data_IF_650700839717
#
_entry.id   IF_650700839717
#
_cell.length_a   1.000
_cell.length_b   1.000
_cell.length_c   1.000
_cell.angle_alpha   90.00
_cell.angle_beta   90.00
_cell.angle_gamma   90.00
#
_symmetry.space_group_name_H-M   'P 1'
#
loop_
_entity.id
_entity.type
_entity.pdbx_description
1 polymer ?
#
# COMPACT_ATOMS: atom_id res chain seq x y z
N UNK A 1 -10.07 15.02 0.26
CA UNK A 1 -10.46 13.26 0.09
C UNK A 1 -9.12 12.47 -0.22
N UNK A 2 -8.58 11.63 -0.21
CA UNK A 2 -7.66 10.48 -1.16
C UNK A 2 -8.14 9.39 -0.99
N UNK A 3 -7.90 8.96 -2.57
CA UNK A 3 -8.51 7.49 -3.00
C UNK A 3 -6.99 6.46 -2.70
N UNK A 4 -7.20 5.43 -2.40
CA UNK A 4 -6.63 4.33 -2.36
C UNK A 4 -6.83 3.27 -3.21
N UNK A 5 -6.07 2.17 -4.11
CA UNK A 5 -6.46 1.40 -4.89
C UNK A 5 -5.69 0.21 -5.15
N UNK A 6 -6.24 -1.52 -4.40
CA UNK A 6 -5.33 -2.50 -4.35
C UNK A 6 -5.74 -3.09 -5.73
N UNK A 7 -4.87 -3.14 -6.91
CA UNK A 7 -4.58 -3.75 -7.64
C UNK A 7 -4.05 -5.15 -7.87
N UNK A 8 -3.78 -5.32 -6.36
CA UNK A 8 -2.94 -6.82 -6.45
C UNK A 8 -3.84 -7.66 -6.14
N UNK A 9 -2.86 -8.98 -6.32
CA UNK A 9 -4.22 -10.30 -6.01
C UNK A 9 -4.02 -10.61 -4.31
N UNK A 10 -3.69 -10.31 -3.38
CA UNK A 10 -3.81 -10.19 -2.12
C UNK A 10 -4.16 -8.79 -1.48
N UNK A 11 -4.84 -9.08 -0.09
CA UNK A 11 -5.38 -7.96 0.88
C UNK A 11 -3.89 -7.02 1.34
N UNK A 12 -4.65 -5.76 1.03
CA UNK A 12 -3.53 -5.00 1.74
C UNK A 12 -4.56 -4.10 3.15
N UNK A 13 -3.41 -4.57 4.05
CA UNK A 13 -4.01 -3.54 5.32
C UNK A 13 -3.61 -2.23 5.44
N UNK A 14 -4.05 -1.36 6.04
CA UNK A 14 -3.78 0.25 6.11
C UNK A 14 -4.58 0.79 7.42
N UNK A 15 -3.06 2.05 8.22
CA UNK A 15 -4.09 2.71 9.04
C UNK A 15 -3.50 3.72 8.87
N UNK A 16 -4.90 4.71 9.33
CA UNK A 16 -4.21 6.09 8.90
C UNK A 16 -4.09 6.87 9.85
N UNK A 17 -3.23 7.77 10.19
CA UNK A 17 -2.91 8.49 11.37
C UNK A 17 -2.97 7.85 12.67
N UNK A 18 -3.01 6.45 12.49
CA UNK A 18 -3.01 5.72 14.09
C UNK A 18 -4.92 5.07 13.98
N UNK A 19 -5.22 5.86 13.25
CA UNK A 19 -6.91 4.97 13.68
C UNK A 19 -6.48 3.78 13.28
N UNK A 20 -7.91 2.81 13.50
CA UNK A 20 -8.58 1.38 13.41
C UNK A 20 -7.57 0.87 11.70
N UNK A 21 -7.09 -0.41 11.51
CA UNK A 21 -6.47 -0.77 10.29
C UNK A 21 -8.06 -0.87 9.51
N UNK A 22 -7.83 -0.56 8.82
CA UNK A 22 -9.15 -1.24 7.12
C UNK A 22 -8.00 -1.60 6.46
N UNK A 23 -9.38 -3.01 5.68
CA UNK A 23 -8.52 -3.83 4.49
C UNK A 23 -9.02 -3.17 2.98
N UNK A 24 -8.04 -3.33 2.40
CA UNK A 24 -8.48 -3.16 0.91
C UNK A 24 -8.51 -5.06 0.19
N UNK A 25 -9.42 -5.25 -0.80
CA UNK A 25 -9.71 -6.43 -0.57
C UNK A 25 -9.02 -6.23 -2.19
N UNK A 26 -8.39 -7.58 -2.83
CA UNK A 26 -7.80 -7.61 -3.95
C UNK A 26 -8.57 -6.96 -4.61
N UNK A 27 -8.52 -6.14 -6.19
CA UNK A 27 -9.02 -5.16 -6.95
C UNK A 27 -10.05 -4.30 -6.84
N UNK A 28 -10.07 -3.44 -5.12
CA UNK A 28 -11.24 -2.66 -4.72
C UNK A 28 -10.39 -1.33 -4.38
N UNK A 29 -10.90 -0.45 -4.42
CA UNK A 29 -10.57 0.80 -4.47
C UNK A 29 -11.76 1.54 -2.99
N UNK A 30 -11.26 2.17 -2.21
CA UNK A 30 -11.55 3.17 -0.94
C UNK A 30 -11.37 4.42 -0.74
N UNK A 31 -12.03 5.28 -0.89
CA UNK A 31 -11.89 6.73 -0.68
C UNK A 31 -12.30 7.04 0.74
N UNK A 32 -11.37 8.31 1.36
CA UNK A 32 -11.27 8.58 2.80
C UNK A 32 -11.47 10.23 2.62
N UNK A 33 -11.91 10.27 3.77
CA UNK A 33 -11.91 11.76 4.16
C UNK A 33 -11.00 11.94 4.95
N UNK A 34 -9.21 11.72 4.34
CA UNK A 34 -8.20 11.99 5.21
C UNK A 34 -6.87 12.51 4.54
N UNK A 35 -6.26 13.18 5.49
CA UNK A 35 -4.77 13.42 4.65
C UNK A 35 -3.97 12.98 5.79
N UNK A 36 -2.71 12.29 5.93
CA UNK A 36 -1.76 12.46 6.58
C UNK A 36 -0.84 11.10 6.50
N UNK A 37 -0.53 10.42 7.54
CA UNK A 37 0.64 9.05 7.34
C UNK A 37 -0.12 8.06 7.53
N UNK A 38 -0.04 6.66 6.33
CA UNK A 38 -0.36 5.46 6.76
C UNK A 38 0.92 5.02 6.75
N UNK A 39 -0.04 3.38 7.45
CA UNK A 39 1.16 2.62 7.97
C UNK A 39 0.58 1.08 6.96
N UNK A 40 1.07 0.79 6.22
CA UNK A 40 0.65 -0.13 5.41
C UNK A 40 1.20 -2.12 5.97
N UNK A 41 0.28 -2.43 5.58
CA UNK A 41 0.75 -4.35 5.76
C UNK A 41 0.13 -5.22 4.77
N UNK A 42 1.20 -5.98 4.16
CA UNK A 42 0.68 -6.60 2.98
C UNK A 42 0.75 -8.31 3.29
N UNK A 43 0.45 -9.29 2.62
CA UNK A 43 1.19 -10.33 2.54
C UNK A 43 1.14 -10.67 1.36
N UNK A 44 3.03 -11.06 1.20
CA UNK A 44 3.75 -10.99 0.01
C UNK A 44 3.73 -12.50 -0.47
N UNK A 45 2.88 -13.41 0.41
CA UNK A 45 3.08 -14.57 -0.26
C UNK A 45 3.83 -15.77 0.18
N UNK A 46 5.37 -15.06 1.19
CA UNK A 46 5.61 -15.94 1.68
C UNK A 46 6.11 -15.15 2.87
N UNK A 47 5.02 -14.52 3.60
CA UNK A 47 5.47 -13.75 4.91
C UNK A 47 5.13 -12.75 4.86
N UNK A 48 4.65 -12.03 6.09
CA UNK A 48 4.06 -10.71 6.14
C UNK A 48 5.15 -9.96 5.59
N UNK A 49 4.83 -8.61 4.89
CA UNK A 49 5.57 -7.51 4.71
C UNK A 49 4.64 -6.35 4.90
N UNK A 50 5.50 -5.39 5.24
CA UNK A 50 5.42 -3.98 5.90
C UNK A 50 6.47 -2.77 5.61
N UNK A 51 5.22 -1.46 5.02
CA UNK A 51 5.60 -0.07 4.44
C UNK A 51 5.54 0.52 6.01
N UNK A 52 6.36 0.81 6.60
CA UNK A 52 6.14 1.97 7.40
C UNK A 52 5.39 2.99 7.68
N UNK A 53 5.21 4.33 6.74
CA UNK A 53 5.19 5.25 6.81
C UNK A 53 4.89 5.71 5.15
N UNK A 54 3.96 6.46 5.09
CA UNK A 54 3.33 6.58 3.26
C UNK A 54 2.65 8.33 3.98
N UNK A 55 3.11 9.00 3.59
CA UNK A 55 2.11 10.70 3.59
C UNK A 55 1.11 11.04 2.20
N UNK A 56 -0.37 10.54 2.53
CA UNK A 56 -1.18 10.63 1.85
C UNK A 56 -1.66 12.16 1.93
N UNK A 57 -1.91 12.69 0.60
CA UNK A 57 -2.70 14.35 0.26
C UNK A 57 -3.47 14.24 -0.30
N UNK A 58 -4.16 15.31 -0.64
CA UNK A 58 -6.09 15.70 -0.27
C UNK A 58 -5.49 15.13 -1.77
N UNK A 59 -7.03 14.98 -2.51
CA UNK A 59 -7.30 15.01 -3.79
C UNK A 59 -6.57 14.06 -4.99
N UNK A 60 -5.40 13.49 -3.81
CA UNK A 60 -5.22 12.40 -5.03
C UNK A 60 -5.22 10.41 -4.73
N UNK A 61 -5.23 9.89 -5.38
CA UNK A 61 -5.12 8.36 -6.04
C UNK A 61 -4.08 7.90 -5.64
N UNK A 62 -3.62 7.16 -4.70
CA UNK A 62 -2.53 6.14 -4.67
C UNK A 62 -3.27 4.66 -4.99
N UNK A 63 -2.20 4.27 -5.72
CA UNK A 63 -2.16 2.66 -6.02
C UNK A 63 -1.32 1.91 -5.78
N UNK A 64 -1.34 0.88 -5.05
CA UNK A 64 -0.38 -0.54 -4.34
C UNK A 64 -0.39 -1.04 -6.15
N UNK A 65 1.35 -0.95 -5.96
CA UNK A 65 1.95 -2.41 -7.52
C UNK A 65 2.96 -2.34 -6.88
N UNK A 66 3.02 -3.68 -7.38
CA UNK A 66 4.80 -4.33 -7.36
C UNK A 66 5.29 -4.03 -8.36
N UNK A 67 6.75 -3.76 -8.17
CA UNK A 67 7.77 -3.36 -8.59
C UNK A 67 8.55 -4.21 -8.44
N UNK A 68 9.21 -5.01 -9.67
CA UNK A 68 10.70 -5.94 -9.62
C UNK A 68 11.69 -5.09 -9.54
N UNK A 69 12.30 -5.40 -8.25
CA UNK A 69 13.84 -4.97 -7.93
C UNK A 69 14.83 -5.39 -8.18
N UNK A 70 16.21 -4.99 -8.76
CA UNK A 70 17.50 -5.61 -8.62
C UNK A 70 17.86 -5.97 -7.56
N UNK A 71 18.42 -6.29 -6.49
CA UNK A 71 19.19 -6.40 -5.21
C UNK A 71 20.33 -6.91 -5.48
N UNK A 72 21.86 -6.28 -5.09
CA UNK A 72 22.72 -6.81 -5.68
C UNK A 72 23.56 -8.37 -4.70
N UNK A 73 23.01 -8.53 -3.49
CA UNK A 73 23.52 -9.12 -3.36
C UNK A 73 22.40 -10.54 -2.81
N UNK A 74 20.88 -10.18 -3.60
CA UNK A 74 19.70 -11.35 -3.33
C UNK A 74 19.36 -11.79 -4.37
N UNK A 75 19.66 -11.01 -5.45
CA UNK A 75 18.88 -11.35 -6.92
C UNK A 75 17.79 -10.00 -7.09
N UNK A 76 17.19 -10.48 -7.73
CA UNK A 76 15.37 -9.68 -8.00
C UNK A 76 14.64 -10.43 -6.96
N UNK A 77 14.27 -9.21 -6.88
CA UNK A 77 13.31 -9.16 -5.61
C UNK A 77 11.79 -8.22 -6.04
N UNK A 78 10.59 -8.98 -5.96
CA UNK A 78 9.07 -8.67 -6.09
C UNK A 78 8.73 -7.27 -4.70
N UNK A 79 9.16 -5.84 -5.06
CA UNK A 79 8.77 -5.30 -3.76
C UNK A 79 7.31 -4.49 -3.90
N UNK A 80 6.25 -4.42 -2.91
CA UNK A 80 4.92 -3.50 -2.67
C UNK A 80 5.83 -1.55 -3.34
N UNK A 81 4.99 -1.14 -3.39
CA UNK A 81 5.31 0.40 -3.53
C UNK A 81 3.55 0.88 -3.57
N UNK A 82 3.64 2.12 -3.14
CA UNK A 82 2.39 2.73 -3.14
C UNK A 82 2.82 4.09 -3.91
N UNK A 83 2.16 4.15 -5.26
CA UNK A 83 2.28 5.19 -6.45
C UNK A 83 1.34 6.56 -6.15
N UNK A 84 2.01 7.50 -5.95
CA UNK A 84 0.34 8.70 -6.59
C UNK A 84 0.45 8.79 -7.34
N UNK A 85 -1.03 9.08 -8.41
CA UNK A 85 -1.38 9.05 -9.54
C UNK A 85 -1.87 10.24 -9.51
#
# INVERSE_FOLDING_TARGET
>A
MVTLQNPTRNPIYYTLNGERQIGILPRQQVTLRGVGYADIKFDRGLGDGSIYAYRLASGKTYVFGWKEIDLPEIGTANVLNLYSK
#
